data_IF_185694923606
#
_entry.id   IF_185694923606
#
_cell.length_a   1.000
_cell.length_b   1.000
_cell.length_c   1.000
_cell.angle_alpha   90.00
_cell.angle_beta   90.00
_cell.angle_gamma   90.00
#
_symmetry.space_group_name_H-M   'P 1'
#
loop_
_entity.id
_entity.type
_entity.pdbx_description
1 polymer ?
#
# COMPACT_ATOMS: atom_id res chain seq x y z
N UNK A 1 -0.41 -8.05 -12.03
CA UNK A 1 -0.08 -6.49 -12.25
C UNK A 1 -1.17 -5.63 -12.01
N UNK A 2 -0.78 -4.10 -10.98
CA UNK A 2 -2.27 -3.49 -11.15
C UNK A 2 -2.01 -2.65 -12.34
N UNK A 3 -3.19 -2.00 -12.52
CA UNK A 3 -3.44 -1.61 -13.43
C UNK A 3 -3.09 -0.39 -13.73
N UNK A 4 -2.96 0.70 -14.52
CA UNK A 4 -2.30 1.97 -14.52
C UNK A 4 -3.58 2.52 -13.96
N UNK A 5 -4.53 2.37 -13.76
CA UNK A 5 -6.09 2.97 -13.53
C UNK A 5 -5.19 2.96 -11.51
N UNK A 6 -5.14 1.82 -10.91
CA UNK A 6 -4.98 1.60 -9.68
C UNK A 6 -3.70 1.78 -9.07
N UNK A 7 -2.68 2.89 -10.08
CA UNK A 7 -1.10 2.57 -10.08
C UNK A 7 -1.35 4.41 -9.15
N UNK A 8 -0.74 4.50 -8.26
CA UNK A 8 -0.22 5.89 -7.71
C UNK A 8 0.14 6.32 -8.29
N UNK A 9 0.30 7.53 -9.05
CA UNK A 9 1.52 8.00 -9.91
C UNK A 9 2.18 9.87 -9.56
N UNK A 10 1.11 10.10 -8.23
CA UNK A 10 1.41 12.23 -8.24
C UNK A 10 2.45 11.64 -7.13
N UNK A 11 3.08 12.38 -6.81
CA UNK A 11 4.05 12.83 -5.38
C UNK A 11 3.45 13.58 -4.49
N UNK A 12 2.34 13.98 -4.97
CA UNK A 12 1.45 15.00 -3.85
C UNK A 12 0.76 13.79 -2.78
N UNK A 13 -0.01 12.57 -4.13
CA UNK A 13 -0.95 11.85 -3.61
C UNK A 13 -0.06 11.08 -2.54
N UNK A 14 1.28 10.28 -2.99
CA UNK A 14 2.51 9.79 -1.91
C UNK A 14 2.44 10.33 -0.11
N UNK A 15 3.14 11.71 -0.91
CA UNK A 15 2.92 12.59 0.46
C UNK A 15 2.37 12.93 1.14
N UNK A 16 0.74 12.65 0.30
CA UNK A 16 -0.02 13.29 1.72
C UNK A 16 -0.84 12.28 2.26
N UNK A 17 -0.80 10.59 1.85
CA UNK A 17 -1.06 9.15 1.91
C UNK A 17 -0.20 8.85 3.37
N UNK A 18 0.82 9.55 3.05
CA UNK A 18 1.81 8.99 3.75
C UNK A 18 1.96 9.69 5.36
N UNK A 19 1.61 11.55 4.79
CA UNK A 19 1.59 12.23 5.83
C UNK A 19 0.38 12.48 6.87
N UNK A 20 -0.94 12.06 6.15
CA UNK A 20 -2.19 12.45 6.67
C UNK A 20 -2.72 10.88 6.87
N UNK A 21 -2.31 10.14 6.19
CA UNK A 21 -3.16 8.57 6.45
C UNK A 21 -2.60 8.04 7.81
N UNK A 22 -3.57 6.89 7.78
CA UNK A 22 -3.15 5.89 9.23
C UNK A 22 -2.01 5.14 8.91
N UNK A 23 -1.08 5.23 9.49
CA UNK A 23 0.22 4.32 9.68
C UNK A 23 -0.26 2.98 10.38
N UNK A 24 0.40 1.59 9.85
CA UNK A 24 0.42 0.54 10.92
C UNK A 24 1.67 -0.23 10.17
N UNK A 25 2.04 -0.82 10.94
CA UNK A 25 3.47 -0.95 11.03
C UNK A 25 3.31 -2.81 11.07
N UNK A 26 3.85 -4.03 10.54
CA UNK A 26 4.45 -5.19 10.37
C UNK A 26 5.45 -5.08 9.79
N UNK A 27 6.11 -6.61 10.34
CA UNK A 27 7.32 -7.39 10.23
C UNK A 27 8.40 -6.60 9.54
N UNK A 28 7.76 -6.77 7.87
CA UNK A 28 8.33 -6.26 6.95
C UNK A 28 7.68 -5.16 6.02
N UNK A 29 6.86 -4.66 6.31
CA UNK A 29 6.52 -3.75 5.76
C UNK A 29 5.79 -2.32 6.35
N UNK A 30 4.80 -1.38 6.46
CA UNK A 30 4.39 -0.11 6.54
C UNK A 30 3.10 -0.01 5.28
N UNK A 31 2.09 -0.19 5.87
CA UNK A 31 0.79 0.63 5.22
C UNK A 31 0.28 1.71 5.93
N UNK A 32 0.08 2.62 4.33
CA UNK A 32 -0.59 3.58 5.22
C UNK A 32 -2.01 3.87 4.01
N UNK A 33 -2.70 3.94 4.97
CA UNK A 33 -3.98 4.61 4.52
C UNK A 33 -4.80 5.64 4.43
N UNK A 34 -5.31 6.16 3.40
CA UNK A 34 -6.20 7.91 3.68
C UNK A 34 -7.31 7.54 2.17
N UNK A 35 -8.40 7.92 2.97
CA UNK A 35 -9.60 8.02 2.17
C UNK A 35 -9.97 9.44 1.98
N UNK A 36 -10.09 9.94 0.39
CA UNK A 36 -10.17 11.17 0.16
C UNK A 36 -11.79 11.45 0.67
N UNK A 37 -11.94 12.92 1.20
CA UNK A 37 -12.91 12.82 1.47
C UNK A 37 -13.74 14.09 0.51
N UNK A 38 -12.87 14.37 -0.54
CA UNK A 38 -12.94 16.07 -0.96
C UNK A 38 -13.58 15.52 -2.64
N UNK A 39 -13.77 14.44 -2.84
CA UNK A 39 -14.01 14.08 -4.23
C UNK A 39 -15.44 13.16 -4.08
N UNK A 40 -16.66 13.58 -4.69
CA UNK A 40 -17.82 13.08 -5.12
C UNK A 40 -17.26 11.88 -6.11
N UNK A 41 -16.55 11.84 -7.25
CA UNK A 41 -16.02 10.97 -8.24
C UNK A 41 -14.69 10.59 -8.01
N UNK A 42 -14.38 9.41 -7.42
CA UNK A 42 -13.33 8.48 -6.64
C UNK A 42 -13.29 7.38 -8.11
N UNK A 43 -12.14 7.59 -8.82
CA UNK A 43 -12.01 6.86 -9.77
C UNK A 43 -11.45 5.18 -9.98
N UNK A 44 -11.50 5.20 -8.19
CA UNK A 44 -11.20 3.71 -7.80
C UNK A 44 -9.62 3.78 -6.85
N UNK A 45 -9.29 3.10 -6.22
CA UNK A 45 -8.81 2.79 -5.39
C UNK A 45 -6.99 3.21 -6.03
N UNK A 46 -6.23 3.95 -5.36
CA UNK A 46 -4.78 3.91 -5.95
C UNK A 46 -3.90 3.46 -4.85
N UNK A 47 -3.06 2.81 -5.72
CA UNK A 47 -2.17 1.83 -4.60
C UNK A 47 -0.02 2.26 -4.94
N UNK A 48 0.01 2.94 -4.10
CA UNK A 48 1.55 3.30 -4.65
C UNK A 48 2.71 2.43 -3.94
N UNK A 49 3.63 1.92 -4.38
CA UNK A 49 4.67 1.19 -3.20
C UNK A 49 5.82 2.28 -3.51
N UNK A 50 6.54 2.17 -1.88
CA UNK A 50 8.00 2.63 -1.69
C UNK A 50 9.20 1.77 -1.46
N UNK A 51 9.97 1.53 -2.28
CA UNK A 51 10.67 0.31 -2.32
C UNK A 51 12.45 0.94 -2.25
N UNK A 52 12.74 1.31 -0.77
CA UNK A 52 14.17 2.39 -1.55
C UNK A 52 15.44 1.69 -1.33
N UNK A 53 16.89 2.00 -1.61
CA UNK A 53 17.68 1.04 -1.97
C UNK A 53 18.00 0.25 -0.80
N UNK A 54 17.55 0.56 0.55
CA UNK A 54 18.58 0.01 1.72
C UNK A 54 17.34 -1.42 1.63
N UNK A 55 16.27 -1.90 0.77
CA UNK A 55 15.50 -3.28 0.48
C UNK A 55 16.66 -3.96 0.15
N UNK A 56 17.63 -4.01 -1.06
CA UNK A 56 18.61 -4.27 -1.33
C UNK A 56 18.82 -4.17 -2.67
N UNK A 57 19.50 -4.65 -3.56
CA UNK A 57 20.10 -4.37 -4.84
C UNK A 57 18.78 -4.23 -5.90
N UNK A 58 19.24 -3.36 -7.38
CA UNK A 58 17.81 -3.25 -8.22
C UNK A 58 16.99 -4.46 -8.65
N UNK A 59 17.72 -5.65 -8.54
CA UNK A 59 17.18 -6.87 -8.84
C UNK A 59 16.32 -7.32 -7.96
N UNK A 60 16.78 -7.10 -6.45
CA UNK A 60 15.79 -7.43 -5.18
C UNK A 60 14.77 -6.74 -5.00
N UNK A 61 14.91 -5.05 -5.02
CA UNK A 61 14.22 -4.50 -5.54
C UNK A 61 12.78 -4.69 -6.13
N UNK A 62 13.28 -5.20 -7.16
CA UNK A 62 12.02 -5.38 -8.58
C UNK A 62 11.56 -6.10 -7.82
N UNK A 63 12.21 -7.50 -7.73
CA UNK A 63 11.18 -8.78 -7.19
C UNK A 63 10.78 -8.47 -6.11
N UNK A 64 10.95 -7.95 -5.28
CA UNK A 64 9.73 -7.32 -3.91
C UNK A 64 9.05 -6.16 -4.45
N UNK A 65 8.90 -5.02 -5.30
CA UNK A 65 7.91 -4.48 -6.41
C UNK A 65 6.71 -5.50 -6.73
N UNK A 66 7.19 -6.43 -7.44
CA UNK A 66 6.39 -7.56 -8.45
C UNK A 66 5.64 -8.35 -7.54
N UNK A 67 6.32 -8.78 -6.10
CA UNK A 67 5.77 -9.42 -5.42
C UNK A 67 4.09 -8.24 -4.55
N UNK A 68 4.65 -7.57 -4.12
CA UNK A 68 3.67 -6.63 -3.45
C UNK A 68 2.57 -6.16 -4.81
N UNK A 69 3.01 -6.02 -5.84
CA UNK A 69 2.20 -5.90 -6.64
C UNK A 69 1.08 -6.50 -7.25
N UNK A 70 1.65 -7.95 -7.00
CA UNK A 70 0.60 -9.44 -7.19
C UNK A 70 -0.22 -9.45 -5.90
N UNK A 71 0.23 -9.04 -4.78
CA UNK A 71 -0.77 -8.99 -3.27
C UNK A 71 -1.25 -7.78 -3.35
N UNK A 72 -1.19 -6.31 -3.71
CA UNK A 72 -2.40 -5.71 -3.97
C UNK A 72 -3.13 -5.51 -5.06
N UNK A 73 -3.38 -6.76 -5.87
CA UNK A 73 -4.27 -6.77 -6.85
C UNK A 73 -5.44 -7.50 -6.44
N UNK A 74 -4.50 -8.77 -5.62
CA UNK A 74 -6.09 -9.31 -5.01
C UNK A 74 -6.67 -8.78 -4.11
N UNK A 75 -6.21 -7.54 -3.39
CA UNK A 75 -6.68 -6.90 -2.69
C UNK A 75 -7.09 -5.81 -2.64
N UNK A 76 -7.47 -5.16 -4.06
CA UNK A 76 -8.34 -4.23 -4.59
C UNK A 76 -9.95 -4.12 -4.33
N UNK A 77 -10.36 -5.42 -4.34
CA UNK A 77 -11.71 -5.52 -3.81
C UNK A 77 -12.45 -5.26 -2.36
N UNK A 78 -11.35 -5.28 -1.69
CA UNK A 78 -11.72 -4.73 -0.67
C UNK A 78 -11.47 -3.30 -0.20
N UNK A 79 -11.21 -2.84 -1.09
CA UNK A 79 -10.97 -0.78 -0.89
C UNK A 79 -12.16 -0.24 -1.69
N UNK A 80 -12.29 0.50 -0.97
CA UNK A 80 -13.32 1.56 -1.22
C UNK A 80 -12.40 2.48 -2.47
N UNK A 81 -13.42 3.03 -3.93
CA UNK A 81 -13.10 4.03 -4.59
C UNK A 81 -12.47 4.65 -4.52
N UNK A 82 -12.20 5.72 -3.02
CA UNK A 82 -11.94 6.40 -3.09
C UNK A 82 -10.51 6.45 -1.84
N UNK A 83 -10.20 5.10 -1.59
CA UNK A 83 -8.62 4.83 -0.54
C UNK A 83 -7.55 4.92 -1.55
N UNK A 84 -6.63 5.46 -0.72
CA UNK A 84 -5.37 5.91 -1.25
C UNK A 84 -4.53 5.10 -0.52
N UNK A 85 -3.52 3.97 -0.54
CA UNK A 85 -2.74 3.12 -0.05
C UNK A 85 -1.32 3.26 -0.33
N UNK A 86 -0.07 3.46 0.88
CA UNK A 86 1.25 3.19 0.31
C UNK A 86 1.45 2.00 1.28
N UNK A 87 2.10 1.21 0.69
CA UNK A 87 2.93 0.15 1.15
C UNK A 87 4.52 0.81 1.30
N UNK A 88 5.08 0.66 1.97
CA UNK A 88 6.51 0.64 2.33
C UNK A 88 7.38 -0.75 2.79
N UNK A 89 7.78 -0.90 1.72
CA UNK A 89 8.36 -2.19 1.90
C UNK A 89 10.17 -2.07 2.98
N UNK A 90 10.16 -2.90 4.00
CA UNK A 90 11.28 -2.67 4.95
C UNK A 90 12.30 -3.43 4.35
N UNK A 91 13.35 -3.50 5.29
CA UNK A 91 15.00 -4.08 4.47
C UNK A 91 14.65 -5.54 4.41
N UNK A 92 14.06 -5.79 5.61
CA UNK A 92 13.69 -7.58 5.80
C UNK A 92 12.53 -8.33 4.60
N UNK A 93 11.65 -7.16 3.89
CA UNK A 93 11.21 -8.12 3.31
C UNK A 93 11.52 -8.43 1.30
N UNK A 94 13.04 -8.27 1.54
CA UNK A 94 13.60 -9.03 0.30
C UNK A 94 13.61 -10.43 0.96
N UNK A 95 13.69 -11.47 1.71
CA UNK A 95 13.44 -12.75 2.01
C UNK A 95 12.06 -12.98 2.42
N UNK A 96 11.29 -12.30 2.44
CA UNK A 96 9.84 -12.87 2.57
C UNK A 96 8.98 -13.31 1.36
N UNK A 97 8.34 -14.42 1.50
CA UNK A 97 7.61 -15.20 0.27
C UNK A 97 6.18 -14.03 0.10
N UNK A 98 5.69 -14.18 -0.90
CA UNK A 98 4.68 -13.45 -1.47
C UNK A 98 3.39 -14.11 -0.36
N UNK A 99 3.12 -14.75 -0.21
CA UNK A 99 2.12 -15.36 1.01
C UNK A 99 2.45 -14.78 1.94
N UNK A 100 3.36 -14.35 2.53
CA UNK A 100 3.96 -13.92 3.81
C UNK A 100 3.72 -12.45 3.98
N UNK A 101 3.77 -11.55 2.60
CA UNK A 101 3.57 -10.39 2.29
C UNK A 101 2.46 -9.99 2.44
N UNK A 102 1.11 -11.15 2.11
CA UNK A 102 0.20 -10.90 1.77
C UNK A 102 -0.73 -10.86 2.92
N UNK A 103 -0.67 -11.57 4.02
CA UNK A 103 -0.66 -11.79 5.07
C UNK A 103 -0.38 -10.47 5.94
N UNK A 104 1.04 -10.17 5.87
CA UNK A 104 0.76 -8.26 6.82
C UNK A 104 0.56 -7.71 5.98
N UNK A 105 0.31 -7.52 5.03
CA UNK A 105 -0.55 -6.13 4.13
C UNK A 105 -1.65 -6.43 4.56
N UNK A 106 -2.54 -7.93 4.16
CA UNK A 106 -4.00 -7.68 4.77
C UNK A 106 -3.85 -7.34 6.17
N UNK A 107 -3.15 -7.62 6.97
CA UNK A 107 -3.48 -7.19 8.17
C UNK A 107 -3.50 -6.06 9.03
N UNK A 108 -2.12 -5.26 7.65
CA UNK A 108 -2.18 -3.36 8.31
C UNK A 108 -3.38 -2.93 7.93
N UNK A 109 -3.50 -3.39 6.25
CA UNK A 109 -4.55 -2.53 6.00
C UNK A 109 -6.24 -2.32 6.65
N UNK A 110 -6.67 -3.59 6.98
CA UNK A 110 -7.71 -4.29 7.71
C UNK A 110 -7.51 -3.09 9.33
N UNK A 111 -6.35 -3.00 10.11
CA UNK A 111 -6.62 -2.60 11.17
C UNK A 111 -6.54 -0.91 10.58
N UNK A 112 -5.98 -0.37 9.47
CA UNK A 112 -5.80 0.91 8.67
C UNK A 112 -7.44 1.41 9.03
N UNK A 113 -8.10 0.39 8.44
CA UNK A 113 -9.73 0.95 7.68
C UNK A 113 -10.17 0.79 8.85
N UNK A 114 -10.21 -0.24 9.70
CA UNK A 114 -10.65 -0.11 11.67
C UNK A 114 -10.67 0.65 11.98
N UNK A 115 -9.42 1.48 12.03
CA UNK A 115 -8.89 3.24 13.09
C UNK A 115 -9.66 4.34 11.92
N UNK A 116 -9.86 3.99 10.71
CA UNK A 116 -10.09 5.00 9.92
C UNK A 116 -11.88 5.01 10.12
N UNK A 117 -12.32 4.04 10.10
CA UNK A 117 -13.73 4.12 10.57
C UNK A 117 -14.36 3.99 12.30
N UNK A 118 -13.23 4.53 12.94
CA UNK A 118 -13.77 4.43 14.51
C UNK A 118 -13.27 5.96 14.60
N UNK A 119 -12.69 6.60 13.74
CA UNK A 119 -12.93 8.38 13.56
C UNK A 119 -14.32 9.10 13.27
N UNK A 120 -15.71 8.28 13.01
CA UNK A 120 -16.47 9.08 12.92
C UNK A 120 -17.09 9.57 14.17
#
# INVERSE_FOLDING_TARGET
MLSARNRMRRSLEFDATVKYGIRTVQPDVIVHVRRSRERDECEGPHVGLIIAKPVGTAVERHRVARRLRHVTRLLLKDLHPCDQVVIRALPSSRHVSSAWLEQQVRRGLRRALDLAGSDR
#
